data_IF_047452092408
#
_entry.id   IF_047452092408
#
_cell.length_a   1.000
_cell.length_b   1.000
_cell.length_c   1.000
_cell.angle_alpha   90.00
_cell.angle_beta   90.00
_cell.angle_gamma   90.00
#
_symmetry.space_group_name_H-M   'P 1'
#
loop_
_entity.id
_entity.type
_entity.pdbx_description
1 polymer ?
#
# COMPACT_ATOMS: atom_id res chain seq x y z
N UNK A 1 -30.56 0.47 -31.72
CA UNK A 1 -29.44 -0.59 -31.88
C UNK A 1 -27.87 -0.03 -31.25
N UNK A 2 -28.35 0.54 -30.46
CA UNK A 2 -27.18 1.27 -29.45
C UNK A 2 -26.07 0.45 -28.87
N UNK A 3 -25.31 0.53 -29.64
CA UNK A 3 -24.15 -0.20 -29.08
C UNK A 3 -23.67 0.68 -27.75
N UNK A 4 -23.63 0.14 -26.50
CA UNK A 4 -23.10 0.40 -25.53
C UNK A 4 -21.41 0.43 -25.65
N UNK A 5 -21.00 1.98 -24.64
CA UNK A 5 -19.11 2.47 -24.91
C UNK A 5 -18.16 1.07 -24.08
N UNK A 6 -18.45 0.08 -23.81
CA UNK A 6 -18.07 -0.60 -22.44
C UNK A 6 -17.26 -1.73 -23.48
N UNK A 7 -17.17 -1.38 -25.06
CA UNK A 7 -16.08 -2.44 -25.37
C UNK A 7 -15.01 -1.68 -26.51
N UNK A 8 -14.14 -0.71 -25.18
CA UNK A 8 -12.78 -0.84 -25.65
C UNK A 8 -11.82 -1.11 -25.12
N UNK A 9 -11.29 -2.59 -24.26
CA UNK A 9 -10.19 -2.82 -23.61
C UNK A 9 -9.05 -2.08 -24.27
N UNK A 10 -8.86 -0.81 -24.24
CA UNK A 10 -7.98 -0.01 -24.03
C UNK A 10 -6.59 -1.06 -23.59
N UNK A 11 -5.78 -1.52 -24.26
CA UNK A 11 -4.34 -1.95 -23.71
C UNK A 11 -3.81 -0.82 -23.00
N UNK A 12 -3.79 0.74 -23.42
CA UNK A 12 -3.06 1.60 -22.40
C UNK A 12 -3.51 1.85 -20.98
N UNK A 13 -4.54 0.58 -20.29
CA UNK A 13 -5.03 0.55 -19.16
C UNK A 13 -4.27 0.07 -18.15
N UNK A 14 -3.88 -1.11 -18.76
CA UNK A 14 -2.52 -2.13 -18.19
C UNK A 14 -1.10 -1.54 -17.94
N UNK A 15 -0.86 -0.26 -19.31
CA UNK A 15 0.33 0.16 -18.80
C UNK A 15 0.38 0.88 -17.16
N UNK A 16 -1.20 1.57 -17.57
CA UNK A 16 -0.96 2.69 -16.68
C UNK A 16 -1.45 2.22 -15.18
N UNK A 17 -1.93 1.12 -14.82
CA UNK A 17 -2.18 0.23 -14.01
C UNK A 17 -0.96 -0.22 -13.48
N UNK A 18 0.21 -0.83 -13.86
CA UNK A 18 1.41 -0.94 -13.73
C UNK A 18 2.29 -0.08 -13.19
N UNK A 19 2.36 1.36 -13.55
CA UNK A 19 3.07 2.71 -13.08
C UNK A 19 2.19 2.91 -11.65
N UNK A 20 1.03 3.14 -12.09
CA UNK A 20 0.44 3.19 -10.96
C UNK A 20 1.12 2.34 -9.04
N UNK A 21 0.70 1.40 -9.07
CA UNK A 21 1.18 -0.33 -8.31
C UNK A 21 2.64 0.09 -8.23
N UNK A 22 3.82 0.47 -9.13
CA UNK A 22 5.13 0.64 -8.77
C UNK A 22 5.20 2.16 -7.89
N UNK A 23 4.06 2.94 -8.26
CA UNK A 23 3.72 4.41 -7.84
C UNK A 23 3.72 3.89 -6.03
N UNK A 24 2.81 3.26 -6.04
CA UNK A 24 2.48 3.00 -4.39
C UNK A 24 3.78 2.24 -3.46
N UNK A 25 4.27 1.37 -4.28
CA UNK A 25 4.70 0.51 -3.98
C UNK A 25 6.42 1.09 -2.91
N UNK A 26 6.70 2.40 -3.92
CA UNK A 26 7.83 3.09 -3.94
C UNK A 26 7.38 3.74 -2.85
N UNK A 27 6.73 4.41 -3.15
CA UNK A 27 5.93 5.64 -1.55
C UNK A 27 5.92 4.66 -0.25
N UNK A 28 5.44 3.43 -0.12
CA UNK A 28 5.68 2.40 0.67
C UNK A 28 6.71 2.25 1.21
N UNK A 29 7.14 2.04 0.40
CA UNK A 29 8.92 2.07 0.90
C UNK A 29 9.35 3.34 1.60
N UNK A 30 9.46 4.13 1.18
CA UNK A 30 9.89 5.77 1.41
C UNK A 30 10.90 6.35 0.40
N UNK A 31 10.66 5.19 -0.63
CA UNK A 31 11.29 6.04 -2.25
C UNK A 31 10.78 7.20 -2.72
N UNK A 32 11.05 7.95 -2.95
CA UNK A 32 10.26 9.18 -3.66
C UNK A 32 10.48 8.94 -4.93
N UNK A 33 9.12 9.42 -6.12
CA UNK A 33 9.52 9.39 -7.59
C UNK A 33 10.56 10.44 -8.29
N UNK A 34 11.42 10.81 -6.95
CA UNK A 34 11.90 12.11 -7.72
C UNK A 34 13.19 11.63 -7.65
N UNK A 35 13.89 10.42 -6.01
CA UNK A 35 15.15 10.31 -6.18
C UNK A 35 15.84 8.53 -6.98
N UNK A 36 14.09 7.81 -7.31
CA UNK A 36 14.47 6.42 -8.09
C UNK A 36 15.68 6.83 -9.14
N UNK A 37 15.45 7.75 -9.84
CA UNK A 37 16.53 7.56 -11.16
C UNK A 37 18.00 8.08 -11.21
N UNK A 38 18.68 8.52 -9.76
CA UNK A 38 19.67 8.93 -9.48
C UNK A 38 19.87 7.34 -8.37
N UNK A 39 18.89 6.65 -7.68
CA UNK A 39 19.31 5.43 -7.24
C UNK A 39 19.52 4.30 -8.00
N UNK A 40 18.84 4.33 -9.02
CA UNK A 40 18.43 3.36 -10.51
C UNK A 40 20.48 3.47 -10.92
N UNK A 41 20.74 4.64 -10.87
CA UNK A 41 22.39 4.74 -11.49
C UNK A 41 23.24 3.91 -10.43
N UNK A 42 22.86 4.16 -9.16
CA UNK A 42 23.63 3.17 -8.37
C UNK A 42 23.38 2.37 -7.58
N UNK A 43 23.44 1.06 -8.45
CA UNK A 43 22.54 0.06 -8.19
C UNK A 43 23.25 -0.64 -6.65
N UNK A 44 24.19 -0.32 -5.99
CA UNK A 44 24.54 -0.42 -4.41
C UNK A 44 23.52 0.09 -3.56
N UNK A 45 23.43 1.36 -4.34
CA UNK A 45 22.79 1.90 -2.96
C UNK A 45 21.14 1.66 -3.62
N UNK A 46 20.24 1.42 -4.50
CA UNK A 46 19.20 0.67 -4.83
C UNK A 46 18.97 -0.38 -3.80
N UNK A 47 19.98 -1.04 -4.14
CA UNK A 47 19.45 -2.13 -3.29
C UNK A 47 19.57 -2.26 -1.63
N UNK A 48 20.75 -1.06 -1.12
CA UNK A 48 20.29 -0.92 -0.12
C UNK A 48 19.08 0.12 0.61
N UNK A 49 18.59 1.33 0.26
CA UNK A 49 17.33 1.84 0.22
C UNK A 49 16.30 0.84 0.08
N UNK A 50 15.80 0.19 -0.77
CA UNK A 50 15.04 -1.07 -1.13
C UNK A 50 15.03 -2.08 0.04
N UNK A 51 15.79 -2.75 0.63
CA UNK A 51 16.37 -3.60 1.76
C UNK A 51 15.59 -3.01 2.83
N UNK A 52 16.13 -1.43 3.26
CA UNK A 52 15.55 -0.64 4.08
C UNK A 52 13.81 0.07 3.81
N UNK A 53 13.71 0.35 2.91
CA UNK A 53 12.70 0.33 2.73
C UNK A 53 10.80 -0.82 2.74
N UNK A 54 11.90 -2.14 2.88
CA UNK A 54 11.09 -2.87 3.28
C UNK A 54 10.63 -3.34 4.34
N UNK A 55 12.01 -3.77 5.33
CA UNK A 55 11.88 -3.38 6.91
C UNK A 55 11.16 -2.57 6.98
N UNK A 56 10.96 -1.45 7.02
CA UNK A 56 10.25 -0.20 7.49
C UNK A 56 8.38 -0.92 7.07
N UNK A 57 8.39 -1.07 6.00
CA UNK A 57 6.92 -1.44 5.60
C UNK A 57 6.45 -2.76 6.44
N UNK A 58 7.38 -3.36 6.48
CA UNK A 58 7.04 -4.66 7.10
C UNK A 58 7.09 -4.74 8.63
N UNK A 59 7.42 -3.51 8.91
CA UNK A 59 7.51 -3.37 10.79
C UNK A 59 5.77 -2.52 10.70
N UNK A 60 5.74 -1.76 9.89
CA UNK A 60 4.21 -0.67 9.84
C UNK A 60 3.12 -1.72 9.58
N UNK A 61 3.18 -2.79 9.03
CA UNK A 61 2.09 -4.32 8.95
C UNK A 61 2.07 -4.35 9.78
N UNK A 62 2.83 -4.94 10.64
CA UNK A 62 3.26 -5.88 11.85
C UNK A 62 2.55 -4.89 12.68
N UNK A 63 2.59 -3.77 13.08
CA UNK A 63 2.32 -2.47 13.89
C UNK A 63 0.56 -2.56 13.61
N UNK A 64 0.26 -2.39 12.51
CA UNK A 64 -1.35 -2.23 12.18
C UNK A 64 -2.00 -3.22 12.40
N UNK A 65 -1.62 -4.73 12.07
CA UNK A 65 -1.80 -5.73 12.36
C UNK A 65 -2.31 -5.68 14.04
N UNK A 66 -1.26 -5.69 14.51
CA UNK A 66 -1.40 -5.27 15.97
C UNK A 66 -2.05 -5.13 16.65
N UNK A 67 -2.47 -3.36 16.60
CA UNK A 67 -3.37 -2.78 16.39
C UNK A 67 -4.99 -3.43 16.11
N UNK A 68 -5.49 -3.79 15.27
CA UNK A 68 -6.21 -4.50 14.50
C UNK A 68 -7.58 -5.52 15.37
N UNK A 69 -5.84 -6.19 15.93
CA UNK A 69 -5.78 -7.35 16.88
C UNK A 69 -6.36 -6.94 18.15
N UNK A 70 -6.01 -5.99 19.04
CA UNK A 70 -5.79 -5.13 19.85
C UNK A 70 -7.59 -4.83 19.93
N UNK A 71 -7.70 -3.82 19.10
CA UNK A 71 -9.05 -3.49 19.05
C UNK A 71 -10.27 -4.52 18.87
N UNK A 72 -9.97 -5.92 18.36
CA UNK A 72 -10.80 -6.95 18.35
C UNK A 72 -10.88 -7.92 19.45
N UNK A 73 -9.85 -7.95 20.14
CA UNK A 73 -9.27 -8.38 21.81
C UNK A 73 -10.09 -7.25 22.75
N UNK A 74 -10.38 -6.14 22.86
CA UNK A 74 -11.35 -5.35 23.77
C UNK A 74 -12.55 -5.70 23.92
N UNK A 75 -12.71 -5.85 25.30
CA UNK A 75 -14.22 -6.13 25.55
C UNK A 75 -15.41 -4.96 25.17
N UNK A 76 -16.47 -5.58 24.30
CA UNK A 76 -17.14 -4.63 24.39
C UNK A 76 -17.79 -3.80 25.11
N UNK A 77 -18.48 -2.58 24.94
CA UNK A 77 -18.57 -1.68 25.89
C UNK A 77 -20.23 -2.39 26.40
N UNK A 78 -20.08 -3.20 27.81
CA UNK A 78 -21.19 -3.71 28.31
C UNK A 78 -22.38 -2.83 28.77
N UNK A 79 -23.32 -2.36 27.72
CA UNK A 79 -24.41 -1.77 28.36
C UNK A 79 -25.48 -2.35 29.25
N UNK A 80 -24.80 -2.85 30.40
CA UNK A 80 -25.69 -3.12 31.28
C UNK A 80 -26.72 -1.81 32.01
N UNK A 81 -27.58 -1.74 30.60
CA UNK A 81 -29.04 -1.23 31.53
C UNK A 81 -29.95 -2.17 31.62
N UNK A 82 -29.47 -2.47 33.23
CA UNK A 82 -30.60 -2.50 33.97
C UNK A 82 -31.35 -0.99 34.69
N UNK A 83 -32.63 -1.56 33.94
CA UNK A 83 -33.85 -1.08 34.24
C UNK A 83 -34.03 -1.36 35.61
N UNK A 84 -34.46 -0.48 36.84
CA UNK A 84 -35.01 -0.43 38.45
C UNK A 84 -36.78 -0.55 37.65
#
# INVERSE_FOLDING_TARGET
>A
MEMSPWVLVDKGGQVRRYKDTLKTSLTQLQITSATWEDLARNRPAWRRTVKAGAAIYEANMIAVANTKRAARKSPAPRTNTANA
#
